data_IF_893167375752
#
_entry.id   IF_893167375752
#
_cell.length_a   1.000
_cell.length_b   1.000
_cell.length_c   1.000
_cell.angle_alpha   90.00
_cell.angle_beta   90.00
_cell.angle_gamma   90.00
#
_symmetry.space_group_name_H-M   'P 1'
#
loop_
_entity.id
_entity.type
_entity.pdbx_description
1 polymer ?
#
# COMPACT_ATOMS: atom_id res chain seq x y z
N UNK A 1 12.56 4.84 30.66
CA UNK A 1 11.83 5.47 30.13
C UNK A 1 10.72 4.53 31.21
N UNK A 2 9.33 5.40 31.17
CA UNK A 2 8.25 4.59 31.94
C UNK A 2 6.90 4.44 31.06
N UNK A 3 7.25 3.34 30.01
CA UNK A 3 6.93 2.77 28.45
C UNK A 3 5.60 4.19 28.33
N UNK A 4 5.50 5.12 28.81
CA UNK A 4 4.43 5.96 28.35
C UNK A 4 4.57 7.09 26.90
N UNK A 5 4.41 7.00 26.48
CA UNK A 5 4.47 8.35 24.82
C UNK A 5 4.05 9.65 25.46
N UNK A 6 4.51 10.62 25.60
CA UNK A 6 3.92 11.92 26.40
C UNK A 6 3.46 12.06 27.05
N UNK A 7 4.16 11.06 28.03
CA UNK A 7 3.84 11.02 29.67
C UNK A 7 2.28 10.52 29.90
N UNK A 8 1.45 10.31 28.67
CA UNK A 8 0.05 9.80 29.16
C UNK A 8 -0.77 8.43 28.30
N UNK A 9 0.05 7.92 27.22
CA UNK A 9 -0.15 6.73 26.66
C UNK A 9 0.85 5.48 25.90
N UNK A 10 0.34 4.53 27.21
CA UNK A 10 1.51 3.24 27.18
C UNK A 10 2.03 3.08 25.59
N UNK A 11 3.13 2.52 25.59
CA UNK A 11 3.52 2.32 23.82
C UNK A 11 3.05 1.55 23.00
N UNK A 12 2.92 0.35 24.26
CA UNK A 12 2.12 -1.03 23.66
C UNK A 12 0.90 -0.97 23.37
N UNK A 13 -0.18 -0.07 24.66
CA UNK A 13 -1.16 -0.12 23.56
C UNK A 13 -1.61 1.01 22.46
N UNK A 14 -0.73 1.84 22.26
CA UNK A 14 -0.60 2.58 20.93
C UNK A 14 -0.54 1.62 19.87
N UNK A 15 0.87 0.61 19.71
CA UNK A 15 1.06 0.25 19.53
C UNK A 15 -0.13 -0.71 18.75
N UNK A 16 -1.09 -1.56 19.46
CA UNK A 16 -1.86 -2.42 19.63
C UNK A 16 -3.19 -2.10 18.85
N UNK A 17 -2.89 -0.94 18.84
CA UNK A 17 -4.29 0.00 17.98
C UNK A 17 -3.77 0.46 16.78
N UNK A 18 -2.35 0.65 16.44
CA UNK A 18 -2.21 1.06 15.20
C UNK A 18 -2.20 -0.59 14.21
N UNK A 19 -1.60 -1.46 14.83
CA UNK A 19 -1.81 -3.22 14.35
C UNK A 19 -3.43 -3.28 13.96
N UNK A 20 -4.34 -2.72 14.86
CA UNK A 20 -5.68 -3.43 14.77
C UNK A 20 -6.66 -2.76 13.67
N UNK A 21 -5.63 -1.18 13.54
CA UNK A 21 -6.50 -0.42 12.75
C UNK A 21 -6.02 -0.36 11.01
N UNK A 22 -4.60 -1.33 10.77
CA UNK A 22 -4.11 -1.79 9.66
C UNK A 22 -4.67 -3.09 9.53
N UNK A 23 -5.54 -3.40 10.03
CA UNK A 23 -6.19 -4.64 9.69
C UNK A 23 -5.61 -6.26 10.75
N UNK A 24 -4.98 -5.83 11.98
CA UNK A 24 -4.77 -6.86 12.67
C UNK A 24 -5.70 -7.60 13.65
N UNK A 25 -6.09 -8.42 13.71
CA UNK A 25 -7.29 -9.04 15.12
C UNK A 25 -6.98 -8.62 16.23
N UNK A 26 -7.88 -7.45 16.89
CA UNK A 26 -7.69 -7.40 18.46
C UNK A 26 -7.73 -8.34 19.46
N UNK A 27 -8.38 -9.60 19.17
CA UNK A 27 -7.69 -10.70 20.14
C UNK A 27 -6.62 -11.46 19.62
N UNK A 28 -5.81 -11.30 18.71
CA UNK A 28 -4.62 -11.80 18.24
C UNK A 28 -3.36 -11.16 19.01
N UNK A 29 -3.41 -9.84 19.99
CA UNK A 29 -2.69 -9.12 20.34
C UNK A 29 -2.88 -9.06 21.77
N UNK A 30 -4.43 -9.46 22.12
CA UNK A 30 -4.66 -9.30 23.52
C UNK A 30 -4.46 -10.73 24.09
N UNK A 31 -5.76 -11.54 23.43
CA UNK A 31 -5.95 -12.20 24.25
C UNK A 31 -4.76 -13.54 24.06
N UNK A 32 -4.04 -13.62 23.30
CA UNK A 32 -3.08 -14.80 23.12
C UNK A 32 -1.53 -14.37 24.27
N UNK A 33 -1.06 -15.41 24.74
CA UNK A 33 -0.07 -15.12 25.39
C UNK A 33 1.34 -14.96 24.16
N UNK A 34 1.36 -15.49 23.40
CA UNK A 34 2.15 -15.38 22.21
C UNK A 34 2.20 -13.76 21.99
N UNK A 35 0.59 -13.38 21.34
CA UNK A 35 0.84 -12.00 21.09
C UNK A 35 1.10 -10.85 22.41
N UNK A 36 1.10 -10.68 23.46
CA UNK A 36 1.16 -10.06 24.16
C UNK A 36 2.65 -10.07 24.82
N UNK A 37 3.28 -11.13 24.37
CA UNK A 37 4.91 -10.99 24.63
C UNK A 37 5.61 -10.48 23.38
N UNK A 38 4.87 -10.75 22.29
CA UNK A 38 5.27 -9.98 20.94
C UNK A 38 4.83 -8.36 20.94
N UNK A 39 3.82 -8.03 21.32
CA UNK A 39 3.77 -6.74 21.60
C UNK A 39 5.09 -6.06 22.84
N UNK A 40 5.35 -6.52 23.74
CA UNK A 40 6.67 -6.35 24.40
C UNK A 40 7.89 -6.11 23.62
N UNK A 41 8.07 -7.09 22.93
CA UNK A 41 9.37 -6.58 21.89
C UNK A 41 9.17 -6.36 20.50
N UNK A 42 8.13 -5.39 20.47
CA UNK A 42 7.76 -4.22 19.69
C UNK A 42 8.30 -2.79 19.79
N UNK A 43 7.80 -2.39 21.18
CA UNK A 43 8.27 -1.20 21.56
C UNK A 43 9.65 -1.07 21.56
N UNK A 44 10.69 -1.66 21.67
CA UNK A 44 11.91 -1.30 20.94
C UNK A 44 12.12 -0.70 19.45
N UNK A 45 11.59 -1.95 18.86
CA UNK A 45 12.08 -1.31 17.21
C UNK A 45 11.26 -0.34 16.99
N UNK A 46 9.75 0.00 17.58
CA UNK A 46 9.06 1.06 17.50
C UNK A 46 9.52 2.45 17.63
N UNK A 47 10.09 2.37 19.18
CA UNK A 47 10.67 3.59 19.54
C UNK A 47 11.85 3.85 18.74
N UNK A 48 12.47 3.07 18.17
CA UNK A 48 13.71 3.33 17.79
C UNK A 48 13.51 4.10 16.51
N UNK A 49 12.56 3.51 15.81
CA UNK A 49 11.76 3.75 14.26
C UNK A 49 11.02 5.65 14.63
N UNK A 50 10.40 5.45 15.49
CA UNK A 50 9.93 7.27 16.28
C UNK A 50 11.36 7.98 16.42
N UNK A 51 12.53 7.24 16.81
CA UNK A 51 13.28 8.03 16.90
C UNK A 51 14.12 8.66 15.85
N UNK A 52 14.32 7.88 15.05
CA UNK A 52 14.68 8.04 13.57
C UNK A 52 14.25 9.97 13.33
N UNK A 53 13.36 10.24 13.39
CA UNK A 53 12.58 11.61 12.73
C UNK A 53 12.80 12.78 13.54
N UNK A 54 13.35 12.42 14.60
CA UNK A 54 13.92 13.34 15.70
C UNK A 54 15.35 13.47 14.75
N UNK A 55 16.00 12.89 14.23
CA UNK A 55 17.51 12.80 13.95
C UNK A 55 17.55 14.04 12.81
N UNK A 56 18.80 14.45 12.15
CA UNK A 56 19.06 14.85 10.94
C UNK A 56 19.15 14.13 10.25
N UNK A 57 19.04 14.00 9.00
CA UNK A 57 19.05 13.49 7.43
C UNK A 57 19.77 12.32 7.27
N UNK A 58 21.39 13.28 7.79
CA UNK A 58 22.10 12.32 7.37
C UNK A 58 22.35 10.94 8.19
N UNK A 59 22.25 11.48 9.99
CA UNK A 59 22.29 10.74 10.93
C UNK A 59 20.76 9.74 10.63
N UNK A 60 19.62 10.04 10.57
CA UNK A 60 18.38 9.62 9.64
C UNK A 60 18.98 7.66 9.58
N UNK A 61 19.86 8.29 8.03
CA UNK A 61 20.00 7.07 7.02
C UNK A 61 21.06 6.14 7.89
N UNK A 62 21.96 6.64 8.08
CA UNK A 62 22.97 5.78 8.96
C UNK A 62 22.43 5.15 10.47
N UNK A 63 21.15 5.83 11.25
CA UNK A 63 20.51 5.06 11.97
C UNK A 63 19.84 4.08 11.80
N UNK A 64 19.08 4.23 10.38
CA UNK A 64 18.51 2.97 10.05
C UNK A 64 19.11 1.63 9.22
N UNK A 65 20.16 2.49 8.70
CA UNK A 65 21.18 1.07 8.32
C UNK A 65 21.68 0.35 9.70
N UNK A 66 22.16 1.38 10.55
CA UNK A 66 23.18 -0.01 11.75
C UNK A 66 21.94 -0.46 12.56
N UNK A 67 20.66 0.09 13.10
CA UNK A 67 19.84 -0.38 14.18
C UNK A 67 18.74 -0.89 13.69
N UNK A 68 17.75 -0.19 13.00
CA UNK A 68 16.12 -0.01 13.30
C UNK A 68 16.00 -1.11 11.84
N UNK A 69 16.75 -1.60 10.78
CA UNK A 69 16.78 -2.28 9.89
C UNK A 69 16.72 -3.95 10.36
N UNK A 70 17.78 -4.01 11.39
CA UNK A 70 18.40 -5.17 11.44
C UNK A 70 17.09 -5.35 12.91
N UNK A 71 16.91 -4.47 13.76
CA UNK A 71 15.52 -4.84 15.13
C UNK A 71 14.26 -5.55 14.29
N UNK A 72 13.99 -4.39 12.99
CA UNK A 72 12.98 -5.09 12.27
C UNK A 72 12.63 -6.49 12.00
N UNK A 73 14.41 -7.19 10.75
CA UNK A 73 14.62 -8.49 10.92
C UNK A 73 14.37 -8.99 11.36
N UNK A 74 14.77 -8.93 12.67
CA UNK A 74 14.76 -10.18 13.97
C UNK A 74 12.91 -10.55 13.68
N UNK A 75 12.53 -9.34 13.78
CA UNK A 75 11.03 -9.79 14.33
C UNK A 75 9.83 -10.54 13.48
N UNK A 76 10.55 -11.01 12.41
CA UNK A 76 9.76 -11.92 11.51
C UNK A 76 9.82 -13.82 11.47
N UNK A 77 10.64 -13.40 12.29
CA UNK A 77 10.65 -15.21 12.64
C UNK A 77 9.35 -15.46 13.66
N UNK A 78 9.43 -14.07 15.06
CA UNK A 78 8.49 -13.91 16.03
C UNK A 78 7.16 -14.16 15.13
N UNK A 79 6.91 -12.85 14.28
CA UNK A 79 5.57 -12.33 13.95
C UNK A 79 4.84 -13.60 12.85
N UNK A 80 5.88 -14.45 12.66
CA UNK A 80 5.22 -15.27 11.76
C UNK A 80 5.04 -16.58 12.72
N UNK A 81 5.65 -16.82 14.02
CA UNK A 81 5.02 -17.99 15.30
C UNK A 81 4.02 -17.09 15.67
N UNK A 82 3.83 -16.04 15.89
CA UNK A 82 2.24 -15.60 16.46
C UNK A 82 1.15 -15.66 15.26
N UNK A 83 0.98 -15.49 14.04
CA UNK A 83 0.46 -15.84 12.94
C UNK A 83 0.21 -17.43 13.16
N UNK A 84 0.84 -18.10 13.08
CA UNK A 84 1.14 -19.57 13.43
C UNK A 84 0.12 -19.61 14.27
N UNK A 85 0.08 -19.82 15.80
CA UNK A 85 -0.30 -19.84 17.00
C UNK A 85 -1.60 -19.37 16.95
N UNK A 86 -1.77 -18.48 16.51
CA UNK A 86 -3.55 -18.02 16.58
C UNK A 86 -4.14 -18.59 15.30
N UNK A 87 -3.31 -19.22 14.71
CA UNK A 87 -4.42 -19.97 13.59
C UNK A 87 -4.60 -21.35 13.91
N UNK A 88 -3.56 -21.86 14.61
CA UNK A 88 -3.73 -23.32 15.76
C UNK A 88 -5.03 -23.52 16.27
N UNK A 89 -4.57 -22.13 17.18
CA UNK A 89 -5.62 -22.01 18.66
C UNK A 89 -7.14 -21.88 18.12
N UNK A 90 -7.21 -21.09 16.84
CA UNK A 90 -8.85 -21.32 16.37
C UNK A 90 -9.07 -22.06 15.13
N UNK A 91 -8.02 -22.72 14.77
CA UNK A 91 -8.19 -23.72 13.87
C UNK A 91 -8.68 -23.13 12.59
N UNK A 92 -7.68 -22.29 12.57
CA UNK A 92 -8.24 -21.51 10.87
C UNK A 92 -7.06 -21.90 9.63
N UNK A 93 -7.75 -22.16 8.46
CA UNK A 93 -7.21 -22.58 7.61
C UNK A 93 -6.07 -21.61 6.99
N UNK A 94 -4.50 -22.12 6.67
CA UNK A 94 -3.66 -21.15 6.09
C UNK A 94 -3.89 -20.84 4.65
N UNK A 95 -4.82 -21.24 3.73
CA UNK A 95 -5.04 -20.69 2.54
C UNK A 95 -5.86 -19.61 2.72
N UNK A 96 -6.94 -19.72 3.96
CA UNK A 96 -7.72 -18.77 3.76
C UNK A 96 -7.64 -17.18 4.78
N UNK A 97 -6.53 -17.65 5.59
CA UNK A 97 -6.41 -16.80 6.55
C UNK A 97 -4.96 -16.25 6.26
N UNK A 98 -5.01 -14.64 6.43
CA UNK A 98 -3.95 -13.73 6.26
C UNK A 98 -2.49 -14.33 7.07
N UNK A 99 -1.46 -13.71 7.06
CA UNK A 99 -0.47 -13.43 8.01
C UNK A 99 -0.30 -12.40 8.41
N UNK A 100 -0.96 -11.91 9.37
CA UNK A 100 -2.21 -10.55 10.07
C UNK A 100 -0.70 -9.88 10.88
N UNK A 101 0.27 -10.59 11.24
CA UNK A 101 0.97 -9.99 11.86
C UNK A 101 2.50 -9.52 11.40
N UNK A 102 2.86 -11.03 10.66
CA UNK A 102 4.03 -10.91 9.28
C UNK A 102 3.53 -10.13 8.15
N UNK A 103 2.54 -9.54 7.47
CA UNK A 103 2.60 -8.87 7.09
C UNK A 103 2.26 -7.58 7.63
N UNK A 104 1.98 -7.27 8.45
CA UNK A 104 2.71 -5.98 9.18
C UNK A 104 3.63 -5.39 9.33
N UNK A 105 4.38 -6.25 10.19
CA UNK A 105 5.86 -6.58 10.40
C UNK A 105 6.82 -5.97 9.05
N UNK A 106 6.24 -6.92 8.08
CA UNK A 106 6.51 -6.76 6.09
C UNK A 106 6.68 -5.20 6.22
N UNK A 107 5.30 -4.74 6.45
CA UNK A 107 4.79 -3.53 5.55
C UNK A 107 5.74 -2.67 6.42
N UNK A 108 5.95 -2.42 7.78
CA UNK A 108 6.88 -1.52 8.51
C UNK A 108 8.73 -1.55 8.07
N UNK A 109 8.88 -2.83 7.94
CA UNK A 109 10.55 -3.15 7.51
C UNK A 109 10.27 -3.00 5.99
N UNK A 110 9.45 -2.78 4.95
CA UNK A 110 9.69 -2.27 4.04
C UNK A 110 9.25 -1.10 3.73
N UNK A 111 8.66 -0.24 4.37
CA UNK A 111 8.45 1.30 4.90
C UNK A 111 9.67 2.17 5.25
N UNK A 112 10.58 1.53 6.50
CA UNK A 112 11.99 1.55 6.54
C UNK A 112 13.10 1.63 5.14
N UNK A 113 12.82 0.28 4.81
CA UNK A 113 13.84 1.09 2.95
C UNK A 113 13.73 1.44 2.50
N UNK A 114 12.06 1.98 1.95
CA UNK A 114 12.06 3.38 1.15
C UNK A 114 12.47 4.28 1.65
N UNK A 115 12.28 4.33 3.11
CA UNK A 115 12.81 5.73 3.67
C UNK A 115 14.38 6.33 3.43
N UNK A 116 14.89 4.57 3.79
CA UNK A 116 16.41 4.45 3.72
C UNK A 116 16.78 5.18 2.21
N UNK A 117 16.18 4.13 1.35
CA UNK A 117 16.70 4.24 -0.50
C UNK A 117 16.37 6.52 -1.02
N UNK A 118 15.36 6.79 -0.41
CA UNK A 118 14.84 7.86 -0.75
C UNK A 118 15.75 8.92 0.18
N UNK A 119 16.24 9.07 1.21
CA UNK A 119 16.92 9.40 2.15
C UNK A 119 19.01 9.30 1.37
N UNK A 120 19.05 8.24 0.85
CA UNK A 120 19.58 7.64 -0.67
C UNK A 120 19.87 8.89 -1.68
N UNK A 121 18.91 9.25 -1.94
CA UNK A 121 18.88 10.37 -3.63
C UNK A 121 18.90 11.40 -2.88
N UNK A 122 18.23 12.21 -1.59
CA UNK A 122 18.29 13.23 -1.05
C UNK A 122 19.95 13.88 -0.91
N UNK A 123 20.16 13.00 -0.20
CA UNK A 123 21.56 13.21 0.58
C UNK A 123 22.55 13.19 -0.57
N UNK A 124 22.03 12.95 -1.96
CA UNK A 124 23.15 12.81 -3.05
C UNK A 124 23.85 11.60 -3.00
N UNK A 125 23.50 10.55 -2.23
CA UNK A 125 24.57 9.43 -1.86
C UNK A 125 24.23 8.57 -3.69
N UNK A 126 22.94 8.52 -4.27
CA UNK A 126 22.55 8.00 -5.17
C UNK A 126 22.26 9.28 -6.20
N UNK A 127 23.50 8.90 -6.59
CA UNK A 127 23.50 10.41 -7.74
C UNK A 127 24.35 9.71 -9.36
N UNK A 128 23.39 10.89 -10.42
CA UNK A 128 23.70 10.15 -11.48
C UNK A 128 22.73 9.53 -11.92
N UNK A 129 22.56 9.60 -13.73
CA UNK A 129 21.65 8.99 -14.05
C UNK A 129 21.02 7.40 -13.88
N UNK A 130 22.71 6.75 -14.03
CA UNK A 130 22.70 5.33 -13.64
C UNK A 130 22.26 4.57 -12.28
N UNK A 131 22.70 5.37 -11.11
CA UNK A 131 22.31 5.17 -9.88
C UNK A 131 21.37 5.28 -9.61
N UNK A 132 20.73 6.35 -9.83
CA UNK A 132 19.44 6.92 -10.45
C UNK A 132 18.57 5.49 -10.81
N UNK A 133 18.56 5.48 -12.00
CA UNK A 133 17.87 4.47 -12.57
C UNK A 133 17.68 3.52 -11.99
N UNK A 134 18.92 2.28 -11.20
CA UNK A 134 18.75 1.54 -9.94
C UNK A 134 18.35 1.72 -8.88
N UNK A 135 17.99 3.05 -8.64
CA UNK A 135 17.62 3.39 -7.08
C UNK A 135 15.82 3.32 -7.60
N UNK A 136 15.16 3.83 -8.28
CA UNK A 136 14.05 4.03 -8.66
C UNK A 136 13.17 2.62 -9.47
N UNK A 137 14.22 1.76 -10.16
CA UNK A 137 14.02 0.51 -10.50
C UNK A 137 13.56 0.05 -8.91
N UNK A 138 14.35 -0.23 -8.40
CA UNK A 138 14.25 -1.09 -6.64
C UNK A 138 13.43 -0.56 -5.95
N UNK A 139 12.98 0.62 -6.12
CA UNK A 139 11.78 1.51 -5.00
C UNK A 139 10.63 1.12 -5.98
N UNK A 140 10.04 0.83 -6.90
CA UNK A 140 9.36 0.64 -8.08
C UNK A 140 8.93 -1.30 -7.23
N UNK A 141 10.09 -1.91 -6.91
CA UNK A 141 9.98 -2.88 -5.99
C UNK A 141 9.64 -2.88 -4.77
N UNK A 142 9.92 -1.86 -4.17
CA UNK A 142 9.76 -1.64 -2.78
C UNK A 142 8.01 -1.76 -2.45
N UNK A 143 7.95 -0.88 -3.47
CA UNK A 143 6.03 0.24 -3.37
C UNK A 143 5.78 -1.01 -3.81
N UNK A 144 5.61 -1.84 -4.81
CA UNK A 144 5.01 -3.26 -5.23
C UNK A 144 5.09 -3.80 -4.29
N UNK A 145 5.51 -4.23 -3.59
CA UNK A 145 5.44 -5.07 -1.99
C UNK A 145 4.75 -4.65 -0.96
N UNK A 146 4.98 -3.05 -0.73
CA UNK A 146 4.16 -2.16 -0.03
C UNK A 146 2.72 -2.59 -0.38
N UNK A 147 2.46 -2.15 -2.06
CA UNK A 147 0.71 -1.79 -2.30
C UNK A 147 0.01 -3.35 -2.31
N UNK A 148 0.97 -5.07 -2.67
CA UNK A 148 0.27 -5.94 -2.42
C UNK A 148 0.40 -6.05 -0.83
N UNK A 149 0.79 -5.59 0.15
CA UNK A 149 0.71 -5.73 1.41
C UNK A 149 -0.71 -5.45 2.31
N UNK A 150 -0.47 -3.99 1.77
CA UNK A 150 -2.13 -2.92 1.85
C UNK A 150 -2.90 -3.36 1.25
N UNK A 151 -3.04 -4.08 0.15
CA UNK A 151 -4.13 -4.43 -0.67
C UNK A 151 -4.87 -5.93 0.41
N UNK A 152 -3.76 -6.81 0.57
CA UNK A 152 -4.14 -7.98 1.05
C UNK A 152 -4.66 -7.68 2.74
N UNK A 153 -4.27 -6.98 3.43
CA UNK A 153 -4.47 -6.31 4.66
C UNK A 153 -5.95 -5.50 4.69
N UNK A 154 -5.98 -4.84 3.34
CA UNK A 154 -7.53 -4.19 3.22
C UNK A 154 -8.62 -5.05 2.94
N UNK A 155 -7.92 -6.22 2.29
CA UNK A 155 -9.12 -7.25 1.86
C UNK A 155 -9.71 -8.07 3.38
N UNK A 156 -8.63 -8.76 4.26
CA UNK A 156 -9.12 -8.71 5.23
C UNK A 156 -9.54 -8.37 5.80
N UNK A 157 -9.86 -6.65 5.84
CA UNK A 157 -10.31 -6.03 7.02
C UNK A 157 -11.79 -5.70 6.65
N UNK A 158 -11.78 -5.65 5.55
CA UNK A 158 -13.94 -5.84 4.48
C UNK A 158 -13.97 -7.24 4.93
N UNK A 159 -13.22 -8.33 4.96
CA UNK A 159 -13.99 -9.55 5.06
C UNK A 159 -14.40 -9.72 6.42
N UNK A 160 -13.69 -9.40 7.34
CA UNK A 160 -13.67 -9.75 8.52
C UNK A 160 -15.25 -8.64 9.70
N UNK A 161 -15.11 -7.24 8.96
CA UNK A 161 -16.36 -6.36 8.88
C UNK A 161 -17.61 -7.34 8.34
N UNK A 162 -17.46 -7.47 7.37
CA UNK A 162 -18.99 -8.42 6.42
C UNK A 162 -19.37 -9.62 7.73
N UNK A 163 -18.58 -10.23 8.61
CA UNK A 163 -18.50 -11.48 9.25
C UNK A 163 -19.34 -10.74 10.41
N UNK A 164 -18.48 -9.89 10.98
CA UNK A 164 -19.27 -9.12 12.30
C UNK A 164 -20.67 -8.51 11.69
N UNK A 165 -20.73 -7.76 10.58
CA UNK A 165 -22.33 -7.21 10.12
C UNK A 165 -23.29 -8.44 9.90
N UNK A 166 -22.75 -9.61 10.03
CA UNK A 166 -23.42 -10.69 9.35
C UNK A 166 -24.51 -11.70 10.57
N UNK A 167 -22.87 -11.51 11.59
CA UNK A 167 -23.38 -12.31 12.81
C UNK A 167 -23.99 -11.63 13.91
N UNK A 168 -24.33 -10.40 13.90
CA UNK A 168 -25.14 -8.80 14.30
C UNK A 168 -26.03 -9.01 13.97
N UNK A 169 -26.86 -9.13 12.48
CA UNK A 169 -28.02 -9.39 11.82
C UNK A 169 -28.93 -10.84 12.19
N UNK A 170 -27.49 -11.71 12.35
CA UNK A 170 -28.38 -13.31 12.58
C UNK A 170 -29.02 -12.89 14.55
N UNK A 171 -28.56 -12.28 15.04
CA UNK A 171 -29.08 -12.33 16.54
C UNK A 171 -30.09 -11.34 16.69
N UNK A 172 -30.26 -10.38 16.10
CA UNK A 172 -31.94 -9.92 15.90
C UNK A 172 -33.30 -10.84 15.56
N UNK A 173 -32.95 -11.44 15.00
CA UNK A 173 -34.06 -12.73 14.41
C UNK A 173 -34.82 -13.56 15.05
N UNK A 174 -33.90 -13.69 16.87
CA UNK A 174 -34.71 -15.03 17.19
C UNK A 174 -35.60 -14.56 18.61
N UNK A 175 -36.65 -14.72 18.37
CA UNK A 175 -38.09 -13.87 19.10
C UNK A 175 -37.94 -14.77 20.48
N UNK A 176 -38.20 -14.18 21.78
CA UNK A 176 -38.56 -14.31 22.80
C UNK A 176 -39.54 -15.43 22.92
N UNK A 177 -38.74 -16.96 23.18
CA UNK A 177 -40.20 -17.49 23.63
C UNK A 177 -40.21 -17.36 25.01
N UNK A 178 -41.14 -16.22 25.48
CA UNK A 178 -42.43 -16.38 26.71
C UNK A 178 -42.11 -17.72 26.84
N UNK A 179 -42.41 -18.65 28.40
CA UNK A 179 -42.89 -19.36 29.55
C UNK A 179 -43.84 -19.21 29.54
N UNK A 180 -44.93 -19.29 28.87
CA UNK A 180 -46.18 -18.97 29.79
C UNK A 180 -47.16 -20.42 29.29
N UNK A 181 -47.14 -21.46 30.69
CA UNK A 181 -48.22 -22.27 30.97
C UNK A 181 -49.09 -23.47 29.98
N UNK A 182 -48.49 -24.80 30.29
CA UNK A 182 -48.66 -25.86 30.00
C UNK A 182 -50.84 -25.96 30.79
N UNK A 183 -51.48 -26.48 29.69
CA UNK A 183 -52.69 -26.52 30.13
C UNK A 183 -53.11 -27.25 29.02
N UNK A 184 -53.85 -28.99 29.31
CA UNK A 184 -54.31 -30.00 28.58
C UNK A 184 -55.37 -29.48 27.78
N UNK A 185 -56.23 -30.25 26.70
CA UNK A 185 -56.27 -31.56 26.44
C UNK A 185 -57.06 -31.65 25.25
N UNK A 186 -56.39 -33.03 24.20
CA UNK A 186 -57.23 -33.61 23.39
C UNK A 186 -58.09 -33.21 21.92
N UNK A 187 -58.02 -33.87 21.22
CA UNK A 187 -58.93 -35.25 20.08
C UNK A 187 -59.41 -33.99 18.85
N UNK A 188 -59.71 -34.29 17.39
CA UNK A 188 -59.56 -35.84 16.92
C UNK A 188 -59.80 -35.04 15.57
N UNK A 189 -59.41 -35.77 14.43
CA UNK A 189 -60.14 -36.54 13.53
C UNK A 189 -61.46 -35.17 12.51
N UNK A 190 -61.20 -35.08 11.06
CA UNK A 190 -61.16 -36.30 10.06
C UNK A 190 -61.34 -35.72 8.77
N UNK A 191 -60.59 -36.30 7.88
CA UNK A 191 -60.92 -36.52 6.47
C UNK A 191 -61.67 -35.62 5.27
N UNK A 192 -61.17 -35.27 4.00
CA UNK A 192 -61.67 -35.65 2.92
C UNK A 192 -61.70 -34.36 1.97
N UNK A 193 -62.14 -33.71 0.68
CA UNK A 193 -61.09 -34.77 -0.74
C UNK A 193 -62.11 -34.29 -1.71
N UNK A 194 -60.72 -33.75 -2.94
CA UNK A 194 -61.41 -33.40 -4.38
C UNK A 194 -62.08 -32.25 -4.13
N UNK A 195 -62.04 -31.53 -5.32
CA UNK A 195 -61.51 -31.92 -7.13
C UNK A 195 -62.02 -31.26 -8.16
N UNK A 196 -61.83 -30.44 -9.10
CA UNK A 196 -62.41 -30.19 -10.46
C UNK A 196 -62.17 -28.56 -10.12
N UNK A 197 -61.83 -27.75 -11.29
CA UNK A 197 -61.86 -27.28 -12.44
C UNK A 197 -63.41 -27.31 -13.18
N UNK A 198 -64.20 -25.68 -13.66
CA UNK A 198 -63.03 -24.95 -14.76
C UNK A 198 -63.70 -23.76 -15.32
N UNK A 199 -62.90 -23.19 -15.91
CA UNK A 199 -63.23 -21.60 -15.65
C UNK A 199 -64.13 -21.28 -17.15
N UNK A 200 -64.56 -20.41 -18.07
CA UNK A 200 -63.62 -19.25 -18.13
C UNK A 200 -64.78 -17.73 -18.55
N UNK A 201 -63.65 -16.40 -18.24
CA UNK A 201 -63.74 -15.32 -18.99
C UNK A 201 -65.29 -14.06 -18.26
N UNK A 202 -63.97 -13.17 -18.71
CA UNK A 202 -64.94 -11.74 -18.57
C UNK A 202 -64.64 -10.77 -17.77
N UNK A 203 -63.94 -9.34 -18.66
CA UNK A 203 -64.24 -8.00 -18.18
C UNK A 203 -62.46 -7.73 -17.40
N UNK A 204 -61.73 -6.60 -18.23
CA UNK A 204 -60.94 -5.68 -17.92
C UNK A 204 -61.22 -4.19 -17.47
N UNK A 205 -61.35 -4.05 -16.34
CA UNK A 205 -60.92 -2.69 -15.81
C UNK A 205 -59.72 -2.25 -15.53
N UNK A 206 -58.55 -1.53 -16.25
CA UNK A 206 -57.78 -0.69 -15.62
C UNK A 206 -57.81 -0.24 -14.48
N UNK A 207 -57.01 -0.20 -12.97
CA UNK A 207 -57.05 0.56 -12.59
C UNK A 207 -55.28 1.00 -12.12
N UNK A 208 -54.71 1.57 -12.35
CA UNK A 208 -52.94 1.80 -12.27
C UNK A 208 -53.03 1.84 -10.35
N UNK A 209 -52.20 0.95 -9.91
CA UNK A 209 -51.23 1.03 -8.77
C UNK A 209 -50.19 1.33 -8.62
N UNK A 210 -49.30 1.59 -8.36
CA UNK A 210 -47.76 1.81 -8.16
C UNK A 210 -47.19 0.60 -7.46
N UNK A 211 -46.49 -0.48 -8.10
CA UNK A 211 -45.48 -1.39 -7.75
C UNK A 211 -44.41 -0.88 -6.77
N UNK A 212 -44.17 -0.42 -5.36
CA UNK A 212 -43.31 -0.02 -4.91
C UNK A 212 -42.41 -1.18 -4.41
N UNK A 213 -41.96 -1.68 -5.65
CA UNK A 213 -40.95 -2.47 -4.76
C UNK A 213 -40.04 -1.84 -4.77
N UNK A 214 -39.74 -2.38 -3.06
CA UNK A 214 -38.84 -2.11 -1.99
C UNK A 214 -37.20 -2.52 -2.33
N UNK A 215 -36.84 -2.46 -3.53
CA UNK A 215 -35.28 -2.77 -3.20
C UNK A 215 -34.83 -2.43 -2.14
N UNK A 216 -33.77 -3.22 -1.62
CA UNK A 216 -33.10 -3.35 -0.47
C UNK A 216 -31.72 -1.78 -0.59
N UNK A 217 -32.04 -0.65 0.05
CA UNK A 217 -31.04 0.22 0.12
C UNK A 217 -30.00 -0.07 0.41
N UNK A 218 -28.87 0.25 -0.60
CA UNK A 218 -27.72 -0.26 0.43
C UNK A 218 -27.66 0.78 0.78
N UNK A 219 -27.21 0.20 2.24
CA UNK A 219 -26.96 1.14 2.97
C UNK A 219 -25.26 2.09 2.44
N UNK A 220 -25.51 3.71 2.40
CA UNK A 220 -24.51 4.18 2.33
C UNK A 220 -23.81 4.03 3.19
N UNK A 221 -22.62 3.41 2.99
CA UNK A 221 -21.43 3.41 4.14
C UNK A 221 -20.51 5.05 4.62
N UNK A 222 -20.86 5.20 6.16
CA UNK A 222 -20.32 5.85 6.32
C UNK A 222 -18.78 6.31 6.37
N UNK A 223 -18.16 6.88 5.34
CA UNK A 223 -16.58 6.55 5.65
C UNK A 223 -16.40 7.83 6.65
N UNK A 224 -14.72 6.62 7.16
CA UNK A 224 -14.35 7.44 8.79
C UNK A 224 -13.49 8.25 8.47
N UNK A 225 -12.94 9.57 8.65
CA UNK A 225 -11.70 10.13 8.17
C UNK A 225 -10.41 9.27 7.99
N UNK A 226 -10.43 7.98 9.42
CA UNK A 226 -9.19 7.20 8.92
C UNK A 226 -9.81 6.39 7.86
N UNK A 227 -10.59 5.79 7.32
CA UNK A 227 -10.88 5.69 5.95
C UNK A 227 -9.72 6.50 5.18
N UNK A 228 -10.35 7.66 4.84
CA UNK A 228 -9.78 8.51 4.21
C UNK A 228 -8.43 8.53 4.27
N UNK A 229 -7.91 8.76 5.42
CA UNK A 229 -6.26 8.64 5.74
C UNK A 229 -5.85 7.51 4.98
N UNK A 230 -6.10 6.19 5.25
CA UNK A 230 -6.04 4.82 4.28
C UNK A 230 -5.69 5.43 2.84
N UNK A 231 -7.22 5.80 2.70
CA UNK A 231 -6.97 5.92 1.17
C UNK A 231 -5.70 6.69 0.56
N UNK A 232 -5.77 7.95 0.92
CA UNK A 232 -4.49 8.71 0.81
C UNK A 232 -3.26 8.38 0.65
N UNK A 233 -2.90 7.59 1.55
CA UNK A 233 -1.52 6.70 1.96
C UNK A 233 -1.31 5.62 0.21
N UNK A 234 -2.53 4.79 0.51
CA UNK A 234 -2.41 4.25 -0.73
C UNK A 234 -2.27 4.41 -2.03
N UNK A 235 -3.03 5.96 -2.10
CA UNK A 235 -2.90 6.99 -3.26
C UNK A 235 -1.29 7.53 -3.49
N UNK A 236 -0.92 7.57 -2.65
CA UNK A 236 0.32 8.38 -2.41
C UNK A 236 1.67 7.08 -2.53
N UNK A 237 1.09 5.96 -2.30
CA UNK A 237 2.05 4.56 -2.57
C UNK A 237 2.11 4.74 -4.07
N UNK A 238 0.64 4.55 -4.17
CA UNK A 238 0.84 4.36 -6.03
C UNK A 238 1.08 5.21 -7.06
N UNK A 239 1.49 6.55 -6.45
CA UNK A 239 2.05 7.47 -7.25
C UNK A 239 3.40 7.38 -7.43
N UNK A 240 4.11 7.76 -6.37
CA UNK A 240 5.34 7.21 -6.11
C UNK A 240 5.72 6.13 -7.02
N UNK A 241 4.77 5.13 -6.95
CA UNK A 241 5.15 3.76 -7.90
C UNK A 241 5.39 4.27 -9.30
N UNK A 242 3.99 5.11 -9.89
CA UNK A 242 4.30 5.67 -11.41
C UNK A 242 5.53 6.66 -11.38
N UNK A 243 5.38 7.07 -10.69
CA UNK A 243 6.83 7.92 -10.82
C UNK A 243 8.16 7.23 -11.04
N UNK A 244 8.35 6.14 -10.23
CA UNK A 244 9.72 5.81 -10.31
C UNK A 244 9.97 4.94 -11.49
N UNK A 245 8.56 4.32 -11.81
CA UNK A 245 8.54 3.74 -13.05
C UNK A 245 8.71 4.98 -14.60
N UNK A 246 7.91 5.77 -14.29
CA UNK A 246 7.94 6.83 -15.69
C UNK A 246 9.42 7.02 -15.39
N UNK A 247 9.80 7.38 -14.42
CA UNK A 247 11.49 8.17 -14.34
C UNK A 247 12.24 6.74 -14.92
N UNK A 248 12.63 6.04 -14.76
CA UNK A 248 13.31 4.93 -14.81
C UNK A 248 13.32 4.37 -16.75
N UNK A 249 12.00 4.35 -16.61
CA UNK A 249 11.82 4.14 -18.49
C UNK A 249 12.44 5.10 -19.19
N UNK A 250 12.12 6.78 -18.60
CA UNK A 250 12.87 7.85 -19.06
C UNK A 250 14.29 8.04 -19.11
N UNK A 251 14.75 7.21 -18.24
CA UNK A 251 16.52 7.06 -18.47
C UNK A 251 16.46 6.11 -19.34
N UNK A 252 16.15 4.91 -19.43
CA UNK A 252 16.18 3.84 -20.37
C UNK A 252 15.80 4.92 -21.93
N UNK A 253 15.05 5.11 -22.18
CA UNK A 253 14.59 6.08 -23.07
C UNK A 253 15.70 7.37 -24.08
N UNK A 254 16.34 7.72 -22.87
CA UNK A 254 17.38 8.63 -23.25
C UNK A 254 19.05 8.13 -23.40
N UNK A 255 18.89 6.40 -23.07
CA UNK A 255 20.04 5.66 -23.46
C UNK A 255 19.88 5.56 -24.64
N UNK A 256 18.62 4.78 -24.85
CA UNK A 256 18.57 4.41 -26.27
C UNK A 256 18.39 5.46 -27.51
N UNK A 257 18.23 6.85 -26.92
CA UNK A 257 18.18 7.97 -27.93
C UNK A 257 19.86 8.40 -28.04
N UNK A 258 20.74 7.65 -27.11
CA UNK A 258 22.10 7.96 -26.54
C UNK A 258 22.52 9.34 -26.38
N UNK A 259 21.66 10.03 -25.66
CA UNK A 259 21.57 11.15 -25.18
C UNK A 259 22.01 11.11 -23.58
N UNK A 260 22.25 9.65 -22.98
CA UNK A 260 23.16 9.40 -21.70
C UNK A 260 24.03 8.57 -22.63
N UNK A 261 25.19 8.50 -21.65
CA UNK A 261 26.27 7.49 -22.25
C UNK A 261 26.62 6.62 -20.41
N UNK A 262 26.26 5.56 -20.84
CA UNK A 262 26.87 4.90 -19.27
C UNK A 262 28.19 4.66 -18.47
N UNK A 263 28.14 5.10 -17.22
CA UNK A 263 29.58 5.74 -16.96
C UNK A 263 30.61 4.47 -16.63
N UNK A 264 31.80 4.75 -17.41
CA UNK A 264 32.55 3.35 -17.28
C UNK A 264 33.21 3.65 -16.09
N UNK A 265 34.16 2.72 -15.32
CA UNK A 265 34.71 3.02 -13.87
C UNK A 265 36.07 1.76 -14.37
N UNK A 266 37.13 2.62 -13.77
CA UNK A 266 38.39 1.81 -13.72
C UNK A 266 38.74 0.94 -12.81
N UNK A 267 38.18 1.11 -11.53
CA UNK A 267 38.78 0.79 -10.37
C UNK A 267 37.25 0.06 -9.76
N UNK A 268 36.64 -0.02 -10.28
CA UNK A 268 35.46 -0.88 -9.79
C UNK A 268 34.33 -1.01 -11.00
N UNK A 269 33.30 -1.65 -10.41
CA UNK A 269 32.23 -2.19 -11.90
C UNK A 269 30.71 -1.76 -11.47
N UNK A 270 29.65 -1.57 -12.72
CA UNK A 270 28.39 -1.54 -12.31
C UNK A 270 28.07 -2.15 -10.72
N UNK A 271 27.74 -3.99 -10.98
CA UNK A 271 28.10 -4.94 -10.00
C UNK A 271 28.32 -4.73 -8.83
N UNK A 272 29.62 -4.01 -8.18
CA UNK A 272 30.31 -4.08 -7.20
C UNK A 272 29.45 -2.94 -6.42
N UNK A 273 29.35 -1.47 -7.38
CA UNK A 273 28.72 -0.40 -7.02
C UNK A 273 27.15 -0.54 -6.45
N UNK A 274 26.09 -1.48 -7.03
CA UNK A 274 25.14 -2.32 -6.63
C UNK A 274 25.17 -2.50 -5.72
N UNK A 275 25.95 -3.70 -5.17
CA UNK A 275 26.23 -4.78 -4.33
C UNK A 275 26.25 -3.74 -2.58
N UNK A 276 27.45 -2.43 -3.33
CA UNK A 276 27.68 -1.62 -1.90
C UNK A 276 26.70 -0.76 -1.63
N UNK A 277 25.72 -0.19 -2.73
CA UNK A 277 24.46 0.48 -2.49
C UNK A 277 22.99 -0.16 -1.46
N UNK A 278 23.04 -1.17 -1.85
CA UNK A 278 21.82 -2.15 -0.88
C UNK A 278 22.64 -3.06 -0.16
N UNK A 279 23.56 -3.01 0.50
CA UNK A 279 24.56 -3.80 1.30
C UNK A 279 23.61 -3.70 2.56
N UNK A 280 23.08 -2.76 3.14
CA UNK A 280 22.07 -2.45 4.44
C UNK A 280 20.95 -3.55 3.88
N UNK A 281 20.62 -4.00 3.05
CA UNK A 281 19.58 -4.70 2.98
C UNK A 281 20.00 -6.25 2.83
N UNK A 282 21.09 -7.08 2.34
CA UNK A 282 21.10 -8.01 2.60
C UNK A 282 20.85 -8.90 3.62
N UNK A 283 20.63 -8.21 4.46
CA UNK A 283 20.50 -8.96 5.84
C UNK A 283 18.66 -9.43 6.13
N UNK A 284 18.02 -8.76 5.05
CA UNK A 284 16.79 -8.72 5.43
C UNK A 284 16.26 -9.87 4.36
N UNK A 285 15.62 -11.18 5.15
CA UNK A 285 14.96 -11.91 4.36
C UNK A 285 13.89 -11.48 3.27
N UNK A 286 13.32 -10.91 4.11
CA UNK A 286 11.61 -10.70 3.52
C UNK A 286 11.22 -9.34 3.01
N UNK A 287 11.27 -8.07 1.82
CA UNK A 287 11.21 -9.08 0.61
C UNK A 287 12.29 -9.59 0.23
N UNK A 288 12.78 -10.69 -0.70
CA UNK A 288 14.08 -11.03 -0.95
C UNK A 288 14.79 -9.82 -1.64
N UNK A 289 15.84 -9.25 -0.90
CA UNK A 289 16.98 -8.31 -1.83
C UNK A 289 17.20 -9.01 -3.43
N UNK A 290 17.01 -8.25 -4.23
CA UNK A 290 17.08 -7.62 -5.43
C UNK A 290 19.05 -8.03 -6.25
N UNK A 291 19.28 -8.90 -6.85
CA UNK A 291 20.57 -8.68 -7.02
C UNK A 291 20.59 -7.90 -8.60
N UNK A 292 22.07 -7.48 -8.84
CA UNK A 292 22.36 -7.29 -10.15
C UNK A 292 22.28 -7.62 -11.19
N UNK A 293 21.94 -8.82 -11.39
CA UNK A 293 21.68 -9.84 -12.56
C UNK A 293 19.75 -9.83 -12.49
N UNK A 294 19.02 -9.39 -11.34
CA UNK A 294 17.83 -9.40 -11.63
C UNK A 294 17.62 -7.50 -12.01
N UNK A 295 18.59 -6.61 -11.60
CA UNK A 295 18.42 -5.18 -12.29
C UNK A 295 18.81 -5.45 -14.12
N UNK A 296 19.46 -6.26 -14.41
CA UNK A 296 19.90 -6.25 -15.85
C UNK A 296 18.50 -6.84 -16.51
N UNK A 297 18.48 -8.08 -16.03
CA UNK A 297 17.12 -8.74 -16.58
C UNK A 297 15.63 -7.59 -16.77
N UNK A 298 15.56 -7.28 -15.98
CA UNK A 298 15.04 -5.78 -15.53
C UNK A 298 14.67 -4.24 -16.29
N UNK A 299 15.88 -4.46 -16.59
CA UNK A 299 16.17 -3.02 -17.39
C UNK A 299 16.48 -3.49 -18.81
N UNK A 300 16.24 -4.46 -19.50
CA UNK A 300 16.75 -4.83 -20.80
C UNK A 300 15.28 -4.79 -21.48
N UNK A 301 15.52 -3.61 -22.37
CA UNK A 301 14.69 -3.06 -22.91
C UNK A 301 15.12 -3.19 -24.53
N UNK A 302 15.70 -3.67 -24.59
CA UNK A 302 16.59 -3.84 -26.30
C UNK A 302 15.70 -4.98 -27.21
N UNK A 303 14.56 -5.68 -26.34
CA UNK A 303 13.60 -6.04 -27.54
C UNK A 303 12.45 -5.06 -27.73
N UNK A 304 12.08 -3.85 -27.39
CA UNK A 304 11.26 -2.78 -27.14
C UNK A 304 11.22 -1.99 -28.27
N UNK A 305 10.36 -1.33 -29.33
CA UNK A 305 10.44 -0.48 -29.78
C UNK A 305 10.70 0.74 -28.90
N UNK A 306 11.54 2.32 -29.35
CA UNK A 306 11.39 3.34 -28.80
C UNK A 306 9.67 4.02 -28.49
N UNK A 307 9.07 3.65 -29.36
CA UNK A 307 7.51 4.19 -29.52
C UNK A 307 6.50 3.50 -28.13
N UNK A 308 7.24 2.46 -28.16
CA UNK A 308 6.70 1.52 -27.17
C UNK A 308 6.75 2.21 -25.65
N UNK A 309 8.00 1.91 -25.77
CA UNK A 309 8.74 2.55 -24.49
C UNK A 309 8.37 3.97 -24.32
N UNK A 310 8.51 5.08 -25.16
CA UNK A 310 7.88 6.60 -24.79
C UNK A 310 6.20 6.36 -24.76
N UNK A 311 4.98 5.44 -25.05
CA UNK A 311 3.70 5.86 -24.69
C UNK A 311 3.69 4.70 -23.07
N UNK A 312 4.77 3.68 -22.68
CA UNK A 312 4.70 3.43 -21.41
C UNK A 312 4.94 4.01 -19.95
N UNK A 313 6.35 5.56 -20.60
CA UNK A 313 6.94 6.02 -20.05
C UNK A 313 5.50 7.31 -19.36
N UNK A 314 4.88 7.51 -20.90
CA UNK A 314 4.01 8.59 -20.92
C UNK A 314 2.41 8.00 -19.96
N UNK A 315 2.15 7.27 -20.18
CA UNK A 315 1.04 6.60 -19.50
C UNK A 315 1.52 6.70 -17.79
N UNK A 316 2.49 6.08 -17.20
CA UNK A 316 2.94 6.33 -15.92
C UNK A 316 2.60 7.43 -15.54
N UNK A 317 3.14 8.72 -16.39
CA UNK A 317 3.16 10.01 -15.81
C UNK A 317 1.43 10.10 -15.67
N UNK A 318 0.49 10.21 -16.96
CA UNK A 318 -0.43 10.74 -17.27
C UNK A 318 -1.53 9.97 -15.80
N UNK A 319 -0.76 8.78 -15.45
CA UNK A 319 -1.79 8.34 -14.15
C UNK A 319 -1.51 8.83 -12.88
N UNK A 320 0.09 9.15 -13.11
CA UNK A 320 0.51 9.26 -11.82
C UNK A 320 -0.47 11.55 -11.39
N UNK A 321 -0.79 11.92 -13.08
CA UNK A 321 -1.53 13.11 -12.52
C UNK A 321 -2.88 12.84 -12.22
N UNK A 322 -3.63 12.04 -12.58
CA UNK A 322 -5.03 11.92 -11.94
C UNK A 322 -5.05 10.62 -11.09
N UNK A 323 -3.83 10.50 -10.54
CA UNK A 323 -3.78 10.15 -8.93
C UNK A 323 -3.43 11.26 -8.21
N UNK A 324 -2.67 12.10 -8.05
CA UNK A 324 -2.92 13.39 -7.54
C UNK A 324 -4.31 14.69 -7.70
N UNK A 325 -4.84 14.39 -9.03
CA UNK A 325 -6.22 15.07 -8.82
C UNK A 325 -7.14 14.59 -7.83
N UNK A 326 -7.15 13.11 -7.47
CA UNK A 326 -7.99 12.19 -6.78
C UNK A 326 -7.85 12.62 -5.11
N UNK A 327 -6.03 12.75 -5.15
CA UNK A 327 -5.64 13.02 -3.45
C UNK A 327 -5.70 14.34 -2.97
N UNK A 328 -5.81 15.30 -4.31
CA UNK A 328 -6.26 16.96 -3.99
C UNK A 328 -7.41 17.00 -3.46
N UNK A 329 -8.74 16.26 -4.09
CA UNK A 329 -10.11 16.51 -4.03
C UNK A 329 -10.20 15.68 -2.38
N UNK A 330 -9.74 14.74 -2.47
CA UNK A 330 -9.58 14.19 -1.02
C UNK A 330 -8.98 14.98 0.84
N UNK A 331 -7.83 15.21 0.13
CA UNK A 331 -6.95 16.22 1.00
C UNK A 331 -7.68 17.07 1.69
N UNK A 332 -9.01 17.83 1.38
CA UNK A 332 -9.57 19.15 1.69
C UNK A 332 -10.19 18.47 2.92
N UNK A 333 -10.46 17.13 3.07
CA UNK A 333 -12.28 17.03 3.75
C UNK A 333 -11.36 16.16 5.34
N UNK A 334 -9.93 15.83 5.20
CA UNK A 334 -9.51 14.89 6.15
C UNK A 334 -9.04 15.45 7.63
N UNK A 335 -7.93 16.58 7.14
CA UNK A 335 -7.26 17.30 8.34
C UNK A 335 -7.03 18.71 8.02
N UNK A 336 -6.96 19.53 8.81
CA UNK A 336 -7.06 20.60 8.66
C UNK A 336 -5.33 21.26 9.32
N UNK A 337 -4.54 20.64 10.13
CA UNK A 337 -3.40 20.84 10.86
C UNK A 337 -2.45 20.12 9.64
N UNK A 338 -2.50 18.92 9.23
CA UNK A 338 -1.48 18.32 8.25
C UNK A 338 -1.67 18.88 6.91
N UNK A 339 -3.03 18.96 6.72
CA UNK A 339 -3.34 19.65 4.97
C UNK A 339 -2.18 20.54 4.80
N UNK A 340 -1.61 21.42 5.27
CA UNK A 340 -0.51 22.46 4.43
C UNK A 340 0.23 21.93 3.84
N UNK A 341 0.84 21.26 5.05
CA UNK A 341 2.46 20.37 4.44
C UNK A 341 2.07 19.47 3.37
N UNK A 342 1.10 18.33 3.37
CA UNK A 342 0.36 17.49 2.45
C UNK A 342 0.29 18.40 1.04
N UNK A 343 -0.16 19.12 0.93
CA UNK A 343 -0.49 20.36 -0.23
C UNK A 343 0.48 20.39 -0.83
N UNK A 344 1.53 20.89 0.09
CA UNK A 344 2.92 21.69 -0.54
C UNK A 344 3.94 20.22 -1.26
N UNK A 345 4.05 18.99 -0.41
CA UNK A 345 4.41 17.65 -0.89
C UNK A 345 3.69 17.22 -2.66
N UNK A 346 2.41 17.20 -2.29
CA UNK A 346 1.80 17.02 -3.58
C UNK A 346 1.98 18.03 -4.35
N UNK A 347 1.98 19.33 -4.22
CA UNK A 347 2.25 20.19 -5.43
C UNK A 347 3.44 20.15 -6.23
N UNK A 348 4.94 19.27 -5.25
CA UNK A 348 6.12 18.90 -5.96
C UNK A 348 5.96 17.73 -6.89
N UNK A 349 4.84 16.83 -6.35
CA UNK A 349 5.13 15.30 -6.92
C UNK A 349 4.23 16.05 -8.37
N UNK A 350 3.12 16.73 -8.45
CA UNK A 350 2.00 17.11 -9.03
C UNK A 350 3.35 18.11 -10.40
N UNK A 351 4.26 18.85 -9.87
CA UNK A 351 4.76 19.40 -10.57
C UNK A 351 6.09 18.89 -11.50
N UNK A 352 6.79 17.99 -10.93
CA UNK A 352 7.59 16.82 -11.07
C UNK A 352 6.81 16.01 -12.25
N UNK A 353 5.70 14.90 -12.24
CA UNK A 353 4.83 14.51 -13.28
C UNK A 353 4.48 15.24 -14.50
N UNK A 354 4.39 16.56 -14.26
CA UNK A 354 3.71 17.63 -15.63
C UNK A 354 5.31 17.90 -16.22
N UNK A 355 6.26 18.64 -15.33
CA UNK A 355 7.43 18.54 -16.59
C UNK A 355 8.24 17.48 -16.86
N UNK A 356 8.32 15.99 -16.37
CA UNK A 356 8.42 14.91 -17.04
C UNK A 356 7.83 14.58 -17.98
N UNK A 357 6.53 14.65 -17.99
CA UNK A 357 5.53 13.96 -18.76
C UNK A 357 5.46 15.50 -20.21
N UNK A 358 6.06 16.94 -20.06
CA UNK A 358 6.27 17.71 -21.51
C UNK A 358 7.89 17.27 -21.59
N UNK A 359 8.71 17.40 -21.16
CA UNK A 359 10.17 16.65 -21.69
C UNK A 359 10.07 15.86 -22.36
N UNK A 360 9.44 14.35 -21.82
CA UNK A 360 8.91 13.29 -22.55
C UNK A 360 8.57 13.48 -23.97
N UNK A 361 7.39 14.63 -24.41
CA UNK A 361 6.65 14.36 -25.47
C UNK A 361 7.73 15.67 -26.31
N UNK A 362 8.57 16.55 -25.68
CA UNK A 362 9.27 17.01 -26.35
C UNK A 362 10.31 16.29 -27.19
N UNK A 363 10.88 14.87 -26.28
CA UNK A 363 11.78 14.20 -26.52
C UNK A 363 11.29 13.29 -27.70
N UNK A 364 9.81 12.85 -27.82
CA UNK A 364 9.50 12.03 -29.35
C UNK A 364 9.62 13.00 -30.15
N UNK A 365 9.12 14.11 -30.04
CA UNK A 365 9.19 14.93 -31.60
C UNK A 365 10.74 15.17 -31.73
N UNK A 366 11.57 14.66 -31.40
CA UNK A 366 13.21 14.77 -31.63
C UNK A 366 13.51 13.74 -32.37
N UNK A 367 13.68 13.63 -34.13
CA UNK A 367 14.58 12.67 -34.82
C UNK A 367 15.76 12.42 -34.85
N UNK A 368 15.61 10.92 -34.51
CA UNK A 368 16.90 10.77 -34.11
C UNK A 368 18.26 11.07 -34.65
N UNK A 369 18.48 11.82 -35.51
CA UNK A 369 19.45 12.40 -35.83
C UNK A 369 20.29 13.89 -35.54
N UNK A 370 19.86 14.70 -34.38
CA UNK A 370 20.08 15.56 -33.97
C UNK A 370 20.77 15.40 -32.43
N UNK A 371 21.71 14.89 -32.92
CA UNK A 371 23.22 14.27 -31.79
C UNK A 371 23.86 16.21 -31.43
N UNK A 372 23.23 16.73 -29.65
CA UNK A 372 23.82 17.20 -29.44
C UNK A 372 22.87 17.92 -28.51
N UNK A 373 21.75 16.88 -27.69
CA UNK A 373 21.53 17.28 -26.34
C UNK A 373 21.61 16.90 -24.97
N UNK A 374 21.76 18.41 -24.33
CA UNK A 374 22.29 18.23 -23.36
C UNK A 374 21.30 17.23 -22.06
N UNK A 375 21.40 16.82 -21.03
CA UNK A 375 20.76 16.30 -20.25
C UNK A 375 20.60 16.55 -18.90
N UNK A 376 20.15 17.48 -18.26
CA UNK A 376 20.57 17.38 -17.06
C UNK A 376 19.56 17.14 -15.86
N UNK A 377 19.84 16.20 -14.50
CA UNK A 377 18.95 16.18 -13.88
C UNK A 377 18.67 16.99 -13.18
N UNK A 378 17.62 17.70 -12.48
CA UNK A 378 16.75 18.44 -11.83
C UNK A 378 16.33 18.20 -10.51
N UNK A 379 16.23 18.52 -9.35
CA UNK A 379 15.61 17.87 -7.96
C UNK A 379 15.57 19.69 -7.47
N UNK A 380 15.31 20.53 -8.04
CA UNK A 380 14.63 22.16 -7.21
C UNK A 380 13.47 21.60 -7.01
N UNK A 381 12.05 21.09 -8.39
CA UNK A 381 11.36 20.84 -7.15
C UNK A 381 10.55 19.78 -6.80
N UNK A 382 11.54 18.96 -6.60
CA UNK A 382 11.24 17.66 -5.65
C UNK A 382 12.48 16.74 -5.05
N UNK A 383 13.11 16.75 -4.04
CA UNK A 383 14.06 16.20 -3.60
C UNK A 383 14.25 14.56 -3.40
N UNK A 384 13.47 13.86 -3.79
CA UNK A 384 13.31 12.32 -4.14
C UNK A 384 12.87 11.61 -5.58
N UNK A 385 12.49 12.73 -6.48
CA UNK A 385 11.82 12.87 -7.39
C UNK A 385 12.27 13.67 -8.66
N UNK A 386 13.61 13.33 -9.68
CA UNK A 386 14.21 14.44 -10.74
C UNK A 386 13.16 14.71 -11.84
N UNK A 387 13.68 15.88 -12.41
CA UNK A 387 13.31 16.34 -13.30
C UNK A 387 14.14 15.91 -14.39
N UNK A 388 14.09 15.98 -15.61
CA UNK A 388 14.61 15.93 -16.75
C UNK A 388 14.64 17.46 -17.71
N UNK A 389 15.81 18.12 -17.85
CA UNK A 389 16.16 19.35 -18.48
C UNK A 389 16.86 18.96 -19.28
N UNK A 390 15.87 18.57 -20.78
CA UNK A 390 16.41 18.34 -22.25
C UNK A 390 16.87 19.84 -22.79
N UNK A 391 17.83 20.15 -23.06
CA UNK A 391 18.56 21.09 -23.99
C UNK A 391 19.34 21.21 -24.89
#
# INVERSE_FOLDING_TARGET
FEDKLFGRHYLVHMIANAMCRDGVPHGMMTSTEYGSAFLNRLAKPIYDSLKVFLLNTCRQRTFIETLVLKGWSELHLEANAVDFYFREEHNLEPSKTPAFVSNWVLSQTVFMMEYHLGLGIELFLLNGHHDLAIAYWYWDFLLSTQLNLTTAMRNAKKDLKTISEESEKGIEHKPRKDHQGKGKDQRARSDKKKKGKSGPKGAKKQSQNVENALLPQKSQRIISPEDMEDEIEYLLLTLRRQLCRGIFRFIIILYQARCLIQPKFEFTSHRIRFMKRFQSFAKINQPPPLTYDDFLKGSDFSALKRSELLLSATESFRFGKTIVDKISATVSSVSEEFSPIRKVELKGLLRTVVVNSLNLHKLSQIEDSSANLKVELDFSINSLFCTFNIS
#
